data_IF_297214069484
#
_entry.id   IF_297214069484
#
_cell.length_a   1.000
_cell.length_b   1.000
_cell.length_c   1.000
_cell.angle_alpha   90.00
_cell.angle_beta   90.00
_cell.angle_gamma   90.00
#
_symmetry.space_group_name_H-M   'P 1'
#
loop_
_entity.id
_entity.type
_entity.pdbx_description
1 polymer ?
#
# COMPACT_ATOMS: atom_id res chain seq x y z
N UNK A 1 12.04 -25.49 -8.20
CA UNK A 1 10.76 -25.59 -7.15
C UNK A 1 10.34 -26.94 -6.77
N UNK A 2 10.94 -27.52 -5.22
CA UNK A 2 10.20 -28.68 -4.74
C UNK A 2 9.26 -29.27 -4.87
N UNK A 3 8.64 -30.17 -4.96
CA UNK A 3 7.55 -30.79 -5.29
C UNK A 3 7.07 -32.03 -4.31
N UNK A 4 5.56 -32.37 -3.93
CA UNK A 4 5.09 -33.43 -3.24
C UNK A 4 5.60 -34.23 -4.50
N UNK A 5 5.82 -35.70 -3.83
CA UNK A 5 5.32 -36.97 -4.62
C UNK A 5 4.16 -36.91 -5.26
N UNK A 6 3.09 -36.37 -4.84
CA UNK A 6 2.04 -35.98 -5.92
C UNK A 6 2.04 -35.10 -7.11
N UNK A 7 3.59 -33.93 -7.35
CA UNK A 7 3.57 -33.13 -7.98
C UNK A 7 3.02 -31.52 -7.42
N UNK A 8 2.84 -31.67 -6.41
CA UNK A 8 2.05 -30.31 -5.45
C UNK A 8 3.41 -29.39 -5.49
N UNK A 9 3.15 -27.77 -5.64
CA UNK A 9 4.20 -27.06 -5.12
C UNK A 9 3.89 -26.64 -3.89
N UNK A 10 5.33 -26.57 -3.03
CA UNK A 10 5.64 -26.04 -1.87
C UNK A 10 5.19 -24.26 -1.80
N UNK A 11 4.40 -24.18 -0.85
CA UNK A 11 3.90 -22.67 -0.02
C UNK A 11 3.98 -22.15 0.93
N UNK A 12 4.52 -21.58 1.33
CA UNK A 12 4.87 -20.65 2.63
C UNK A 12 4.07 -19.81 3.42
N UNK A 13 2.80 -20.18 4.19
CA UNK A 13 2.26 -19.67 5.36
C UNK A 13 3.24 -18.48 6.26
N UNK A 14 2.67 -17.52 6.42
CA UNK A 14 3.15 -16.13 7.58
C UNK A 14 2.34 -15.60 7.53
N UNK A 15 2.40 -15.95 9.28
CA UNK A 15 1.54 -15.42 10.37
C UNK A 15 1.64 -13.89 10.69
N UNK A 16 0.65 -13.13 10.84
CA UNK A 16 1.32 -11.98 10.95
C UNK A 16 0.81 -11.33 12.40
N UNK A 17 1.82 -11.16 13.33
CA UNK A 17 1.33 -10.38 14.65
C UNK A 17 0.65 -9.12 15.00
N UNK A 18 -0.59 -9.55 14.64
CA UNK A 18 -1.09 -7.87 15.24
C UNK A 18 -1.19 -7.38 16.62
N UNK A 19 -0.56 -6.42 16.88
CA UNK A 19 -0.69 -5.75 18.41
C UNK A 19 -1.67 -5.21 18.79
N UNK A 20 -2.26 -5.35 20.04
CA UNK A 20 -3.86 -4.86 20.69
C UNK A 20 -3.39 -3.32 21.15
N UNK A 21 -4.63 -2.65 20.58
CA UNK A 21 -4.31 -0.83 21.12
C UNK A 21 -3.46 -0.35 20.18
N UNK A 22 -3.57 -0.97 19.01
CA UNK A 22 -2.39 -0.05 17.91
C UNK A 22 -3.81 1.13 17.30
N UNK A 23 -3.43 2.22 16.79
CA UNK A 23 -4.19 3.29 16.30
C UNK A 23 -4.06 4.20 15.21
N UNK A 24 -4.52 4.56 14.09
CA UNK A 24 -4.61 4.76 12.89
C UNK A 24 -4.97 6.45 13.42
N UNK A 25 -4.19 7.50 12.03
CA UNK A 25 -5.05 8.50 12.45
C UNK A 25 -4.87 9.38 11.21
N UNK A 26 -5.93 10.14 10.66
CA UNK A 26 -6.23 11.14 9.50
C UNK A 26 -5.93 12.63 9.79
N UNK A 27 -4.76 12.99 8.98
CA UNK A 27 -4.85 14.59 8.90
C UNK A 27 -5.81 15.37 7.79
N UNK A 28 -6.54 16.70 8.10
CA UNK A 28 -7.48 16.99 7.43
C UNK A 28 -7.01 18.10 7.15
N UNK A 29 -6.35 18.52 5.91
CA UNK A 29 -5.86 19.72 5.48
C UNK A 29 -6.74 21.08 5.90
N UNK A 30 -5.47 21.80 5.82
CA UNK A 30 -6.69 23.50 6.19
C UNK A 30 -6.72 24.13 4.95
N UNK A 31 -7.89 24.08 4.60
CA UNK A 31 -8.10 25.28 3.10
C UNK A 31 -7.22 26.30 2.50
N UNK A 32 -6.08 25.83 2.15
CA UNK A 32 -5.23 26.30 0.66
C UNK A 32 -4.49 25.62 -0.51
N UNK A 33 -5.40 24.35 -0.55
CA UNK A 33 -4.38 23.91 -2.01
C UNK A 33 -5.33 24.14 -2.72
N UNK A 34 -4.73 25.29 -3.92
CA UNK A 34 -5.59 26.00 -4.89
C UNK A 34 -5.39 24.48 -6.13
N UNK A 35 -4.65 23.62 -5.95
CA UNK A 35 -5.10 22.65 -7.34
C UNK A 35 -5.98 21.61 -6.75
N UNK A 36 -6.44 21.08 -5.35
CA UNK A 36 -7.65 20.66 -5.41
C UNK A 36 -8.90 21.46 -6.46
N UNK A 37 -8.72 22.80 -5.66
CA UNK A 37 -9.74 23.26 -6.04
C UNK A 37 -9.68 23.65 -7.98
N UNK A 38 -8.60 23.49 -8.49
CA UNK A 38 -8.40 23.63 -9.94
C UNK A 38 -9.00 22.44 -10.33
N UNK A 39 -8.60 20.88 -9.84
CA UNK A 39 -9.21 19.29 -10.39
C UNK A 39 -11.32 19.95 -9.65
N UNK A 40 -11.71 20.46 -9.10
CA UNK A 40 -13.00 20.45 -8.84
C UNK A 40 -13.72 21.18 -9.81
N UNK A 41 -13.21 22.39 -10.19
CA UNK A 41 -13.36 23.23 -11.54
C UNK A 41 -13.17 22.29 -13.15
N UNK A 42 -12.70 21.03 -13.21
CA UNK A 42 -12.73 20.16 -13.85
C UNK A 42 -13.54 19.03 -14.13
N UNK A 43 -14.77 18.62 -12.92
CA UNK A 43 -15.35 17.80 -12.86
C UNK A 43 -16.64 17.98 -13.82
N UNK A 44 -16.34 16.99 -14.33
CA UNK A 44 -17.77 16.84 -15.88
C UNK A 44 -18.33 15.88 -14.74
N UNK A 45 -19.45 16.32 -14.91
CA UNK A 45 -20.83 15.06 -14.73
C UNK A 45 -21.24 14.30 -15.45
N UNK A 46 -21.04 14.74 -16.97
CA UNK A 46 -21.16 13.53 -18.12
C UNK A 46 -20.00 12.75 -18.06
N UNK A 47 -18.69 12.88 -17.55
CA UNK A 47 -17.40 11.96 -17.66
C UNK A 47 -17.87 10.39 -17.57
N UNK A 48 -16.80 9.79 -18.11
CA UNK A 48 -17.10 8.38 -18.28
C UNK A 48 -15.85 8.07 -17.30
N UNK A 49 -15.92 7.61 -16.35
CA UNK A 49 -14.81 6.62 -15.19
C UNK A 49 -15.21 5.44 -15.97
N UNK A 50 -13.35 5.13 -16.17
CA UNK A 50 -13.25 3.85 -16.31
C UNK A 50 -13.57 2.82 -15.16
N UNK A 51 -13.96 1.66 -15.72
CA UNK A 51 -14.29 0.15 -15.02
C UNK A 51 -13.28 0.04 -14.15
N UNK A 52 -11.89 0.36 -13.90
CA UNK A 52 -11.23 0.22 -13.13
C UNK A 52 -10.01 1.34 -12.82
N UNK A 53 -9.35 1.58 -11.90
CA UNK A 53 -8.30 2.72 -11.76
C UNK A 53 -7.24 2.43 -11.16
N UNK A 54 -6.21 2.55 -11.99
CA UNK A 54 -4.73 1.87 -11.09
C UNK A 54 -4.54 3.64 -10.74
N UNK A 55 -3.72 3.37 -9.45
CA UNK A 55 -3.32 4.13 -8.79
C UNK A 55 -1.56 3.87 -8.70
N UNK A 56 -0.30 4.79 -8.94
CA UNK A 56 1.09 4.31 -9.22
C UNK A 56 1.25 4.65 -7.28
N UNK A 57 1.93 3.76 -6.66
CA UNK A 57 2.52 4.04 -5.90
C UNK A 57 3.94 3.91 -5.39
N UNK A 58 4.47 5.25 -4.63
CA UNK A 58 6.17 4.88 -5.09
C UNK A 58 5.78 4.63 -2.95
N UNK A 59 7.36 3.82 -2.64
CA UNK A 59 7.34 3.06 -1.08
C UNK A 59 8.79 4.08 -0.91
N UNK A 60 8.98 4.07 0.28
CA UNK A 60 10.24 5.04 0.56
C UNK A 60 10.43 3.97 1.92
N UNK A 61 11.50 3.42 2.09
CA UNK A 61 11.90 2.26 3.10
C UNK A 61 12.63 3.38 4.23
N UNK A 62 12.61 3.34 5.50
CA UNK A 62 12.99 4.63 6.16
C UNK A 62 14.70 3.63 6.51
N UNK A 63 15.39 4.53 7.30
CA UNK A 63 16.97 4.45 7.44
C UNK A 63 16.40 2.60 8.25
N UNK A 64 15.66 2.61 9.60
CA UNK A 64 15.77 1.76 10.03
C UNK A 64 14.86 0.48 9.52
N UNK A 65 13.68 0.60 8.74
CA UNK A 65 13.21 -0.27 8.01
C UNK A 65 13.93 -1.11 7.02
N UNK A 66 14.97 -0.44 6.46
CA UNK A 66 15.82 -1.10 5.15
C UNK A 66 17.03 -2.21 5.98
N UNK A 67 16.98 -1.50 7.09
CA UNK A 67 18.49 -2.24 7.54
C UNK A 67 18.35 -3.88 7.63
N UNK A 68 17.05 -4.26 7.85
CA UNK A 68 17.13 -5.87 7.66
C UNK A 68 16.95 -6.61 6.53
N UNK A 69 16.82 -5.59 5.26
CA UNK A 69 17.06 -6.05 3.66
C UNK A 69 18.56 -5.91 3.20
N UNK A 70 19.51 -6.76 3.22
CA UNK A 70 20.75 -6.67 2.52
C UNK A 70 20.92 -6.40 0.97
N UNK A 71 19.85 -7.09 0.76
CA UNK A 71 19.81 -6.93 -1.24
C UNK A 71 18.10 -6.26 -1.02
N UNK A 72 18.22 -5.36 -2.34
CA UNK A 72 17.03 -4.48 -2.93
C UNK A 72 16.02 -5.33 -3.60
N UNK A 73 16.45 -6.42 -4.17
CA UNK A 73 15.39 -7.18 -4.45
C UNK A 73 14.69 -7.91 -3.22
N UNK A 74 15.08 -8.14 -1.99
CA UNK A 74 14.29 -8.96 -0.94
C UNK A 74 13.44 -7.80 -0.54
N UNK A 75 13.76 -6.13 0.22
CA UNK A 75 12.69 -4.88 -0.07
C UNK A 75 11.62 -4.78 -1.02
N UNK A 76 12.38 -4.99 -2.30
CA UNK A 76 11.09 -4.68 -3.40
C UNK A 76 10.03 -5.94 -3.58
N UNK A 77 10.54 -7.42 -3.40
CA UNK A 77 9.60 -8.52 -2.64
C UNK A 77 8.89 -8.33 -1.82
N UNK A 78 9.56 -7.81 -0.92
CA UNK A 78 8.36 -7.91 0.76
C UNK A 78 7.22 -6.56 0.39
N UNK A 79 7.92 -5.48 -0.55
CA UNK A 79 6.94 -4.29 -0.74
C UNK A 79 6.36 -4.75 -1.83
N UNK A 80 6.20 -5.95 -2.50
CA UNK A 80 5.12 -6.00 -3.65
C UNK A 80 4.22 -6.93 -2.67
N UNK A 81 4.69 -8.13 -1.67
CA UNK A 81 3.80 -8.76 -1.15
C UNK A 81 2.42 -7.67 -0.53
N UNK A 82 3.30 -7.10 0.43
CA UNK A 82 2.58 -5.53 0.97
C UNK A 82 1.08 -4.95 -0.24
N UNK A 83 2.00 -4.66 -1.14
CA UNK A 83 0.84 -3.58 -2.18
C UNK A 83 -0.32 -4.98 -2.39
N UNK A 84 0.02 -5.93 -2.76
CA UNK A 84 -0.52 -7.20 -3.26
C UNK A 84 -2.00 -7.37 -2.40
N UNK A 85 -1.16 -7.39 -1.36
CA UNK A 85 -2.43 -7.69 0.02
C UNK A 85 -3.09 -6.64 0.80
N UNK A 86 -3.02 -5.08 0.28
CA UNK A 86 -3.69 -3.97 0.26
C UNK A 86 -4.45 -4.41 -1.34
N UNK A 87 -4.25 -4.73 -2.48
CA UNK A 87 -5.23 -4.97 -3.59
C UNK A 87 -6.09 -5.82 -3.17
N UNK A 88 -5.93 -6.74 -2.53
CA UNK A 88 -6.93 -8.35 -2.09
C UNK A 88 -8.20 -7.41 -1.30
N UNK A 89 -7.73 -6.45 -0.48
CA UNK A 89 -8.81 -5.82 0.27
C UNK A 89 -9.51 -4.60 -0.69
N UNK A 90 -8.73 -4.12 -1.51
CA UNK A 90 -9.17 -2.91 -2.74
C UNK A 90 -10.23 -3.66 -3.22
N UNK A 91 -10.57 -5.03 -3.28
CA UNK A 91 -11.42 -5.63 -4.21
C UNK A 91 -12.91 -5.26 -3.72
N UNK A 92 -12.94 -4.85 -2.94
CA UNK A 92 -14.49 -4.39 -2.38
C UNK A 92 -14.64 -3.12 -2.63
N UNK A 93 -13.77 -2.43 -3.79
CA UNK A 93 -14.02 -1.15 -4.62
C UNK A 93 -14.76 -1.54 -5.63
N UNK A 94 -15.70 -0.86 -6.00
CA UNK A 94 -16.08 -0.81 -7.21
C UNK A 94 -16.63 0.31 -8.11
N UNK A 95 -16.83 0.42 -9.32
CA UNK A 95 -17.17 2.00 -10.25
C UNK A 95 -16.68 3.46 -9.59
N UNK A 96 -15.44 3.52 -10.25
CA UNK A 96 -14.45 2.20 -10.34
C UNK A 96 -14.03 1.12 -9.21
N UNK A 97 -13.15 0.42 -9.93
CA UNK A 97 -12.67 -0.45 -9.07
C UNK A 97 -11.32 -0.23 -8.85
N UNK A 98 -10.13 0.18 -7.78
CA UNK A 98 -9.05 0.47 -7.24
C UNK A 98 -8.27 -0.43 -7.56
N UNK A 99 -7.20 -0.33 -8.14
CA UNK A 99 -6.32 -1.39 -7.84
C UNK A 99 -4.37 0.01 -7.51
N UNK A 100 -4.18 -0.74 -7.11
CA UNK A 100 -2.22 -0.10 -6.60
C UNK A 100 -1.06 -0.77 -7.45
N UNK A 101 -0.24 0.18 -7.90
CA UNK A 101 0.60 -0.65 -8.82
C UNK A 101 1.96 0.18 -8.15
N UNK A 102 3.12 -0.47 -7.26
CA UNK A 102 4.01 -0.16 -7.18
C UNK A 102 5.10 0.37 -8.51
N UNK A 103 5.48 1.46 -8.40
CA UNK A 103 6.37 2.10 -9.59
C UNK A 103 7.56 2.26 -8.94
N UNK A 104 8.28 2.45 -7.67
CA UNK A 104 9.34 2.71 -7.26
C UNK A 104 9.51 2.73 -5.96
N UNK A 105 10.86 2.50 -5.18
CA UNK A 105 11.34 2.07 -3.98
C UNK A 105 12.43 3.47 -3.88
N UNK A 106 12.17 3.53 -2.72
CA UNK A 106 13.36 4.83 -2.03
C UNK A 106 14.27 3.98 -1.36
N UNK A 107 15.39 3.70 -0.87
CA UNK A 107 16.48 2.75 0.07
C UNK A 107 16.88 4.31 1.41
N UNK A 108 16.53 4.53 2.04
CA UNK A 108 16.85 5.41 3.15
C UNK A 108 18.32 4.73 3.86
N UNK A 109 19.76 4.58 3.10
CA UNK A 109 20.61 4.43 3.85
C UNK A 109 21.24 5.25 4.92
N UNK A 110 20.94 6.42 4.98
CA UNK A 110 21.87 7.45 6.15
C UNK A 110 20.55 8.58 6.72
N UNK A 111 20.87 8.74 7.90
CA UNK A 111 20.02 10.01 8.40
C UNK A 111 20.27 11.51 7.61
N UNK A 112 21.73 11.49 6.61
CA UNK A 112 21.25 12.19 5.52
C UNK A 112 20.18 12.36 4.88
N UNK A 113 19.86 11.20 4.83
CA UNK A 113 19.22 10.73 3.17
C UNK A 113 17.33 11.13 3.14
N UNK A 114 17.24 11.09 4.58
CA UNK A 114 15.42 11.30 5.25
C UNK A 114 15.41 12.81 5.82
N UNK A 115 16.06 14.01 5.38
CA UNK A 115 15.91 14.99 6.50
C UNK A 115 14.62 15.43 6.65
N UNK A 116 13.49 14.94 5.66
CA UNK A 116 11.92 14.73 6.42
C UNK A 116 11.59 15.01 8.15
N UNK A 117 12.86 13.46 7.86
CA UNK A 117 12.72 12.97 9.61
C UNK A 117 12.34 14.21 10.44
N UNK A 118 11.76 13.64 11.63
CA UNK A 118 11.40 14.42 13.10
C UNK A 118 11.57 13.33 13.97
N UNK A 119 12.95 13.21 14.88
CA UNK A 119 12.67 12.15 15.74
C UNK A 119 14.31 11.48 15.93
N UNK A 120 14.27 10.32 15.87
CA UNK A 120 15.43 9.97 16.34
C UNK A 120 15.94 8.16 15.52
N UNK A 121 16.63 7.20 16.08
CA UNK A 121 16.83 6.03 15.90
C UNK A 121 15.82 5.33 16.07
N UNK A 122 15.19 5.66 17.24
CA UNK A 122 13.76 4.95 17.54
C UNK A 122 12.55 5.55 17.28
N UNK A 123 12.07 6.37 17.38
CA UNK A 123 10.45 7.85 17.44
C UNK A 123 10.85 8.22 15.99
N UNK A 124 9.25 8.33 15.84
CA UNK A 124 9.05 9.54 14.76
C UNK A 124 7.72 10.20 15.15
N UNK A 125 8.57 11.71 15.59
CA UNK A 125 7.43 12.49 15.46
C UNK A 125 6.34 12.20 14.21
N UNK A 126 5.44 11.61 14.30
CA UNK A 126 4.05 11.47 12.81
C UNK A 126 3.48 13.09 12.48
N UNK A 127 3.39 13.93 12.62
CA UNK A 127 2.73 14.75 12.12
C UNK A 127 3.49 16.10 11.86
N UNK A 128 4.76 15.87 12.24
CA UNK A 128 6.08 17.00 12.18
C UNK A 128 6.66 16.44 10.80
N UNK A 129 6.83 14.81 11.02
CA UNK A 129 7.58 14.12 9.37
C UNK A 129 6.57 14.11 8.40
N UNK A 130 5.69 13.72 8.55
CA UNK A 130 4.37 14.05 7.43
C UNK A 130 4.47 14.90 6.64
N UNK A 131 4.71 16.12 7.99
CA UNK A 131 4.00 17.65 7.32
C UNK A 131 5.92 18.19 6.35
N UNK A 132 7.11 17.75 7.10
CA UNK A 132 8.32 17.60 6.43
C UNK A 132 8.13 16.65 4.97
N UNK A 133 7.50 15.81 5.00
CA UNK A 133 8.03 14.70 3.58
C UNK A 133 7.29 15.52 2.56
N UNK A 134 5.57 15.87 2.74
CA UNK A 134 5.48 16.87 1.91
C UNK A 134 5.63 17.53 1.19
N UNK A 135 6.36 18.32 1.69
CA UNK A 135 7.84 19.72 1.22
C UNK A 135 8.40 18.64 0.41
N UNK A 136 9.00 17.62 0.89
CA UNK A 136 10.36 17.21 0.18
C UNK A 136 9.85 16.35 -1.11
N UNK A 137 8.93 15.48 -0.78
CA UNK A 137 8.44 14.72 -2.53
C UNK A 137 7.59 16.00 -3.44
N UNK A 138 7.20 16.96 -2.67
CA UNK A 138 6.41 17.32 -3.60
C UNK A 138 7.37 18.29 -4.76
N UNK A 139 8.27 19.30 -3.79
CA UNK A 139 9.17 19.48 -4.56
C UNK A 139 9.96 18.60 -5.61
N UNK A 140 10.32 17.71 -5.47
CA UNK A 140 11.05 16.90 -6.26
C UNK A 140 10.63 15.62 -6.60
N UNK A 141 9.36 15.70 -7.22
CA UNK A 141 8.50 14.59 -7.73
C UNK A 141 8.51 13.84 -9.07
N UNK A 142 9.37 14.66 -9.81
CA UNK A 142 9.69 14.38 -10.78
C UNK A 142 11.34 13.06 -10.54
N UNK A 143 11.82 13.04 -9.82
CA UNK A 143 12.43 12.22 -9.15
C UNK A 143 12.31 11.40 -8.78
N UNK A 144 11.14 10.89 -8.02
CA UNK A 144 10.17 9.73 -7.74
C UNK A 144 9.07 8.92 -9.03
N UNK A 145 9.35 9.69 -10.36
CA UNK A 145 8.50 9.63 -11.03
C UNK A 145 7.19 9.41 -11.65
N UNK A 146 6.72 10.87 -11.09
CA UNK A 146 5.72 11.30 -10.59
C UNK A 146 4.38 10.62 -10.33
N UNK A 147 4.82 9.52 -8.54
CA UNK A 147 3.43 8.96 -8.54
C UNK A 147 2.54 9.55 -7.85
N UNK A 148 1.47 9.09 -7.72
CA UNK A 148 -0.10 9.17 -7.74
C UNK A 148 -0.26 9.03 -6.09
N UNK A 149 0.51 8.69 -5.24
CA UNK A 149 0.74 8.21 -4.05
C UNK A 149 2.35 8.10 -3.56
N UNK A 150 2.65 8.67 -2.34
CA UNK A 150 3.96 8.06 -1.80
C UNK A 150 3.71 7.51 -0.62
N UNK A 151 4.43 6.42 -0.60
CA UNK A 151 4.03 5.50 1.42
C UNK A 151 5.12 5.35 1.87
N UNK A 152 5.49 6.03 3.39
CA UNK A 152 6.63 5.91 4.10
C UNK A 152 6.60 4.53 4.85
N UNK A 153 7.37 3.62 4.61
CA UNK A 153 7.68 2.60 5.73
C UNK A 153 8.68 3.10 6.70
N UNK A 154 8.39 3.09 7.90
CA UNK A 154 9.40 3.25 9.33
C UNK A 154 9.18 2.04 9.59
N UNK A 155 10.57 1.60 10.15
CA UNK A 155 10.93 0.45 11.71
C UNK A 155 10.70 1.65 12.71
N UNK A 156 10.49 2.80 12.93
CA UNK A 156 10.55 3.67 14.12
C UNK A 156 9.10 3.18 14.95
N UNK A 157 9.25 3.66 16.01
CA UNK A 157 7.93 3.80 16.70
C UNK A 157 7.66 5.55 16.49
N UNK A 158 6.53 5.48 15.83
CA UNK A 158 6.03 6.39 15.64
C UNK A 158 4.83 6.91 17.11
N UNK A 159 5.13 8.39 16.99
CA UNK A 159 4.22 9.30 17.96
C UNK A 159 3.17 10.17 17.77
N UNK A 160 2.14 10.45 18.59
CA UNK A 160 1.74 11.81 18.76
C UNK A 160 1.92 12.79 19.59
N UNK A 161 2.30 14.12 19.14
CA UNK A 161 2.19 14.86 20.66
C UNK A 161 0.51 14.86 21.17
N UNK A 162 0.28 14.65 22.05
CA UNK A 162 -0.79 15.15 22.86
C UNK A 162 -0.54 15.73 24.26
N UNK A 163 -1.01 16.99 23.91
CA UNK A 163 -1.04 17.99 25.02
C UNK A 163 0.56 17.62 25.77
N UNK A 164 1.61 17.25 24.66
CA UNK A 164 3.02 17.46 25.15
C UNK A 164 3.56 15.84 25.83
N UNK A 165 2.78 14.86 25.66
CA UNK A 165 2.63 13.81 26.10
C UNK A 165 2.94 12.84 24.48
N UNK A 166 4.07 12.17 24.83
CA UNK A 166 3.88 11.19 23.56
C UNK A 166 2.95 10.24 23.68
N UNK A 167 2.33 9.59 22.22
CA UNK A 167 1.38 8.59 22.21
C UNK A 167 2.24 8.06 21.70
N UNK A 168 2.65 6.62 21.55
CA UNK A 168 3.23 5.84 20.65
C UNK A 168 2.34 4.35 20.23
N UNK A 169 0.94 4.78 20.04
CA UNK A 169 -0.11 3.98 20.07
C UNK A 169 -0.33 3.91 18.19
N UNK A 170 0.09 5.32 18.09
CA UNK A 170 -0.06 5.50 16.23
C UNK A 170 0.85 4.48 15.79
N UNK A 171 0.47 4.47 14.48
CA UNK A 171 0.93 2.79 13.40
C UNK A 171 0.81 3.53 12.35
N UNK A 172 -0.22 4.82 12.13
CA UNK A 172 0.34 5.51 10.42
C UNK A 172 -0.81 6.64 10.74
N UNK A 173 -0.01 7.52 10.02
CA UNK A 173 -1.02 8.52 9.58
C UNK A 173 -0.98 9.13 7.99
N UNK A 174 -1.83 9.81 7.62
CA UNK A 174 -2.04 10.11 6.19
C UNK A 174 -2.97 11.27 5.90
N UNK A 175 -2.94 11.92 4.89
CA UNK A 175 -3.93 13.10 4.77
C UNK A 175 -5.49 12.55 3.77
N UNK A 176 -6.76 12.77 4.30
CA UNK A 176 -8.10 12.43 3.68
C UNK A 176 -7.80 13.03 2.29
N UNK A 177 -8.24 12.39 1.54
CA UNK A 177 -8.20 12.60 -0.34
C UNK A 177 -7.04 12.75 -0.89
N UNK A 178 -5.74 12.71 -0.24
CA UNK A 178 -4.66 13.17 -0.59
C UNK A 178 -4.09 12.78 -2.08
N UNK A 179 -4.94 11.56 -2.32
CA UNK A 179 -4.34 10.90 -3.59
C UNK A 179 -4.63 12.03 -4.98
N UNK A 180 -3.11 11.71 -6.26
CA UNK A 180 -3.40 12.56 -6.70
C UNK A 180 -3.42 14.27 -7.07
N UNK A 181 -3.25 15.05 -5.44
CA UNK A 181 -2.99 16.00 -5.00
C UNK A 181 -1.38 16.33 -4.76
N UNK A 182 -1.23 17.79 -3.93
CA UNK A 182 0.04 18.15 -3.19
C UNK A 182 -0.38 17.42 -2.19
N UNK A 183 -0.76 16.86 -1.29
CA UNK A 183 -0.57 15.78 -0.08
C UNK A 183 -0.74 14.14 -0.20
N UNK A 184 -0.15 13.99 -1.33
CA UNK A 184 -0.55 12.66 -1.38
C UNK A 184 0.48 11.72 -1.16
N UNK A 185 1.16 11.81 0.33
CA UNK A 185 1.88 10.87 1.22
C UNK A 185 1.11 10.21 2.56
N UNK A 186 1.40 9.18 3.23
CA UNK A 186 0.72 8.19 3.81
C UNK A 186 2.47 7.96 4.45
N UNK A 187 2.43 7.41 5.71
CA UNK A 187 3.26 7.23 6.83
C UNK A 187 3.02 6.32 7.91
N UNK A 188 3.88 4.80 7.50
CA UNK A 188 3.18 3.97 8.73
C UNK A 188 3.97 2.68 8.93
N UNK A 189 4.27 2.54 10.57
CA UNK A 189 4.96 1.57 10.80
C UNK A 189 5.17 0.10 10.67
N UNK A 190 6.40 -0.48 10.17
CA UNK A 190 6.33 -2.14 9.95
C UNK A 190 7.60 -2.63 10.52
N UNK A 191 7.53 -3.66 11.18
CA UNK A 191 8.45 -4.53 11.26
C UNK A 191 8.76 -5.32 10.18
N UNK A 192 10.01 -4.76 9.72
CA UNK A 192 10.40 -5.13 8.84
C UNK A 192 10.88 -6.74 8.49
N UNK A 193 9.97 -7.42 7.41
CA UNK A 193 9.96 -8.79 6.77
C UNK A 193 9.00 -9.95 8.00
N UNK A 194 8.12 -9.13 8.54
CA UNK A 194 6.75 -9.28 9.35
C UNK A 194 5.88 -9.06 8.63
N UNK A 195 5.29 -8.07 7.93
CA UNK A 195 4.47 -8.03 6.95
C UNK A 195 3.48 -7.21 8.33
N UNK A 196 3.73 -6.94 9.36
CA UNK A 196 2.75 -6.22 10.64
C UNK A 196 2.59 -4.77 9.93
N UNK A 197 3.05 -4.16 9.24
CA UNK A 197 2.62 -3.05 8.60
C UNK A 197 1.64 -2.68 7.27
N UNK A 198 1.01 -4.20 7.09
CA UNK A 198 -0.07 -4.38 6.47
C UNK A 198 -0.98 -3.57 6.11
N UNK A 199 -1.13 -3.99 7.30
CA UNK A 199 -2.68 -3.27 8.24
C UNK A 199 -2.51 -1.61 7.74
N UNK A 200 -1.69 -1.52 8.78
CA UNK A 200 -1.10 0.15 8.60
C UNK A 200 -0.99 1.01 6.82
N UNK A 201 -0.51 0.33 5.74
CA UNK A 201 -0.17 0.26 4.75
C UNK A 201 -1.69 0.42 4.00
N UNK A 202 -2.04 -0.27 4.24
CA UNK A 202 -4.09 -0.43 3.19
C UNK A 202 -4.91 0.34 4.42
N UNK A 203 -4.61 1.17 5.57
CA UNK A 203 -5.37 2.08 6.17
C UNK A 203 -4.76 3.52 5.73
N UNK A 204 -3.49 3.31 5.74
CA UNK A 204 -3.33 4.88 5.06
C UNK A 204 -3.43 5.16 3.79
N UNK A 205 -3.52 4.30 3.32
CA UNK A 205 -3.45 4.37 1.60
C UNK A 205 -5.38 4.77 1.41
N UNK A 206 -5.69 4.03 2.27
CA UNK A 206 -7.24 4.20 2.17
C UNK A 206 -7.86 5.33 2.23
N UNK A 207 -6.87 6.38 3.31
CA UNK A 207 -7.02 7.42 3.63
C UNK A 207 -7.05 8.60 2.55
N UNK A 208 -5.75 8.53 1.54
CA UNK A 208 -5.46 9.04 0.59
C UNK A 208 -6.10 8.91 -0.58
N UNK A 209 -6.71 7.90 -0.50
CA UNK A 209 -8.11 7.34 -1.35
C UNK A 209 -9.47 7.79 -0.94
N UNK A 210 -9.46 8.77 -0.18
CA UNK A 210 -10.71 9.34 0.20
C UNK A 210 -11.38 8.87 1.35
N UNK A 211 -11.28 7.32 2.25
CA UNK A 211 -11.94 6.87 2.97
C UNK A 211 -11.70 8.12 4.45
N UNK A 212 -12.66 8.58 5.48
CA UNK A 212 -12.40 9.44 6.62
C UNK A 212 -12.89 7.66 7.38
N UNK A 213 -12.45 7.69 8.64
CA UNK A 213 -12.87 6.76 9.52
C UNK A 213 -14.25 6.32 9.83
N UNK A 214 -13.91 4.51 9.79
CA UNK A 214 -15.80 4.37 10.42
C UNK A 214 -16.49 5.37 11.01
N UNK A 215 -17.70 5.74 11.21
CA UNK A 215 -18.85 7.12 11.78
C UNK A 215 -17.78 8.22 12.05
N UNK A 216 -17.14 9.00 10.88
CA UNK A 216 -16.57 10.13 10.67
C UNK A 216 -17.62 10.94 10.15
N UNK A 217 -18.24 11.93 10.43
CA UNK A 217 -18.87 12.92 9.64
C UNK A 217 -18.45 13.40 8.72
N UNK A 218 -18.68 13.51 7.40
CA UNK A 218 -18.49 14.00 6.13
C UNK A 218 -17.09 15.04 6.21
N UNK A 219 -16.19 15.17 5.62
CA UNK A 219 -15.07 15.85 5.64
C UNK A 219 -15.14 17.06 4.65
N UNK A 220 -16.42 17.82 4.32
CA UNK A 220 -16.52 18.83 3.61
C UNK A 220 -16.05 19.95 3.31
N UNK A 221 -14.89 19.85 4.47
CA UNK A 221 -13.95 21.34 4.55
C UNK A 221 -13.34 21.20 3.42
N UNK A 222 -12.35 19.79 3.10
CA UNK A 222 -11.01 19.71 1.78
C UNK A 222 -12.11 19.06 1.20
N UNK A 223 -13.00 18.17 0.72
CA UNK A 223 -13.81 17.67 -0.60
C UNK A 223 -15.15 17.73 0.17
N UNK A 224 -15.49 18.91 -1.20
CA UNK A 224 -17.19 19.42 -1.23
C UNK A 224 -18.49 18.47 -1.37
N UNK A 225 -18.78 18.06 -0.99
CA UNK A 225 -19.69 16.75 -0.82
C UNK A 225 -19.43 15.28 -0.71
N UNK A 226 -18.43 15.79 0.67
CA UNK A 226 -17.48 14.10 0.69
C UNK A 226 -19.22 13.35 1.66
N UNK A 227 -18.53 11.92 1.16
CA UNK A 227 -20.29 11.20 1.97
C UNK A 227 -20.22 11.28 3.80
N UNK A 228 -18.69 11.14 3.88
CA UNK A 228 -18.72 10.70 5.13
C UNK A 228 -19.17 9.53 5.44
N UNK A 229 -18.97 8.66 7.00
CA UNK A 229 -19.12 7.61 7.15
C UNK A 229 -19.85 7.16 8.59
N UNK A 230 -20.85 8.09 8.80
CA UNK A 230 -21.86 8.14 9.88
C UNK A 230 -22.66 6.81 9.55
N UNK A 231 -22.60 5.98 8.52
CA UNK A 231 -23.88 4.88 8.48
C UNK A 231 -22.94 3.70 8.68
N UNK A 232 -22.17 4.01 8.89
CA UNK A 232 -20.88 2.77 9.09
C UNK A 232 -20.44 2.98 10.56
N UNK A 233 -20.92 1.99 11.40
CA UNK A 233 -20.45 2.17 13.12
C UNK A 233 -18.81 2.01 13.19
N UNK A 234 -18.37 2.81 13.94
CA UNK A 234 -16.91 2.10 13.94
C UNK A 234 -16.53 0.67 14.38
N UNK A 235 -17.38 0.60 15.46
CA UNK A 235 -17.44 -0.76 16.28
C UNK A 235 -17.19 -1.98 15.37
N UNK A 236 -18.13 -1.64 14.22
CA UNK A 236 -18.27 -3.06 12.95
C UNK A 236 -16.55 -3.64 12.90
N UNK A 237 -15.85 -2.65 13.19
CA UNK A 237 -14.41 -2.88 12.80
C UNK A 237 -13.81 -3.21 11.38
N UNK A 238 -14.59 -2.36 10.34
CA UNK A 238 -13.75 -2.63 9.25
C UNK A 238 -12.17 -1.93 9.49
N UNK A 239 -11.41 -2.11 8.07
CA UNK A 239 -10.33 -1.61 8.20
C UNK A 239 -9.92 -0.18 8.49
N UNK A 240 -11.37 0.82 8.48
CA UNK A 240 -11.42 2.47 8.83
C UNK A 240 -11.18 2.32 9.93
N UNK A 241 -11.42 1.34 10.90
CA UNK A 241 -11.68 1.22 12.14
C UNK A 241 -10.42 0.42 13.26
N UNK A 242 -9.83 1.00 14.49
CA UNK A 242 -8.91 0.46 14.96
C UNK A 242 -9.48 -0.72 15.87
N UNK A 243 -10.55 -1.38 15.67
CA UNK A 243 -11.12 -2.39 15.86
C UNK A 243 -10.83 -3.94 15.60
N UNK A 244 -10.18 -5.04 15.70
CA UNK A 244 -10.45 -5.90 15.37
C UNK A 244 -11.64 -7.13 15.90
N UNK A 245 -12.55 -7.21 15.38
CA UNK A 245 -14.00 -7.77 15.91
C UNK A 245 -13.47 -8.76 14.90
N UNK A 246 -12.81 -9.39 14.29
CA UNK A 246 -12.92 -10.62 12.88
C UNK A 246 -12.86 -10.26 11.92
N UNK A 247 -13.52 -11.04 10.63
CA UNK A 247 -12.77 -10.95 9.41
C UNK A 247 -13.56 -9.68 8.65
N UNK A 248 -14.25 -8.87 8.96
CA UNK A 248 -14.20 -6.96 9.07
C UNK A 248 -13.01 -6.45 9.30
N UNK A 249 -12.19 -6.82 9.83
CA UNK A 249 -10.55 -6.08 9.57
C UNK A 249 -9.90 -6.39 8.54
N UNK A 250 -10.13 -7.18 7.79
CA UNK A 250 -9.50 -7.13 6.49
C UNK A 250 -10.71 -6.49 5.33
N UNK A 251 -11.83 -6.26 5.84
CA UNK A 251 -12.31 -5.35 4.17
C UNK A 251 -13.22 -4.23 4.46
N UNK A 252 -13.67 -3.86 3.36
CA UNK A 252 -13.73 -1.96 3.28
C UNK A 252 -15.49 -1.71 3.44
N UNK A 253 -15.36 -1.07 4.44
CA UNK A 253 -16.95 -1.19 4.64
C UNK A 253 -17.61 -0.10 3.69
N UNK A 254 -19.03 -0.31 3.49
CA UNK A 254 -19.82 0.24 2.64
C UNK A 254 -19.42 1.63 2.43
N UNK A 255 -18.99 2.73 3.52
CA UNK A 255 -18.72 4.07 3.86
C UNK A 255 -17.75 3.99 2.71
N UNK A 256 -16.79 3.18 3.07
CA UNK A 256 -15.31 3.42 2.76
C UNK A 256 -15.07 3.34 1.59
N UNK A 257 -15.94 2.46 0.78
CA UNK A 257 -16.25 2.13 -0.57
C UNK A 257 -16.75 3.05 -1.75
N UNK A 258 -17.63 3.89 -0.66
CA UNK A 258 -18.70 4.96 -1.36
C UNK A 258 -17.51 6.56 -1.07
N UNK A 259 -16.92 6.48 -0.71
CA UNK A 259 -16.30 7.80 -0.22
C UNK A 259 -14.96 7.43 -1.02
N UNK A 260 -13.90 6.32 -1.39
CA UNK A 260 -13.28 6.33 -2.17
C UNK A 260 -13.67 6.39 -3.95
N UNK A 261 -14.88 6.05 -3.99
CA UNK A 261 -15.40 6.06 -5.17
C UNK A 261 -15.46 7.66 -5.66
N UNK A 262 -16.28 7.88 -4.64
CA UNK A 262 -16.35 9.52 -4.85
C UNK A 262 -14.78 10.67 -5.06
N UNK A 263 -13.82 10.66 -4.69
CA UNK A 263 -12.90 11.49 -4.54
C UNK A 263 -12.07 10.73 -5.79
N UNK A 264 -11.90 9.22 -5.73
CA UNK A 264 -11.82 8.89 -7.43
C UNK A 264 -12.77 9.61 -8.73
N UNK A 265 -13.59 9.49 -8.50
CA UNK A 265 -14.84 10.34 -9.78
C UNK A 265 -13.90 12.21 -9.67
N UNK A 266 -14.20 12.42 -8.82
CA UNK A 266 -13.12 13.99 -8.14
C UNK A 266 -11.79 14.47 -9.00
N UNK A 267 -11.38 13.46 -8.87
CA UNK A 267 -9.51 13.88 -9.51
C UNK A 267 -9.23 13.20 -10.97
N UNK A 268 -10.71 12.77 -11.40
CA UNK A 268 -10.52 13.41 -12.93
C UNK A 268 -9.63 12.26 -13.73
N UNK A 269 -9.47 12.73 -15.28
CA UNK A 269 -8.10 11.99 -16.02
C UNK A 269 -7.09 11.89 -15.97
N UNK A 270 -6.72 12.85 -15.49
CA UNK A 270 -5.07 13.31 -14.87
C UNK A 270 -4.51 12.00 -14.05
N UNK A 271 -5.42 11.61 -12.90
CA UNK A 271 -5.32 11.08 -12.24
C UNK A 271 -5.25 9.50 -12.25
N UNK A 272 -6.44 9.12 -13.23
CA UNK A 272 -6.55 7.56 -13.86
C UNK A 272 -5.66 7.39 -14.92
N UNK A 273 -4.44 8.40 -15.00
CA UNK A 273 -3.69 8.10 -16.44
C UNK A 273 -2.71 7.36 -15.72
N UNK A 274 -2.55 6.31 -15.50
CA UNK A 274 -1.14 5.45 -15.37
C UNK A 274 0.39 6.21 -16.15
N UNK A 275 0.78 6.50 -15.61
CA UNK A 275 1.91 7.20 -16.40
C UNK A 275 3.31 5.34 -16.75
N UNK A 276 3.52 4.75 -15.95
CA UNK A 276 4.42 3.72 -15.95
C UNK A 276 3.66 2.44 -16.75
N UNK A 277 4.65 2.35 -17.49
CA UNK A 277 3.91 0.47 -17.78
C UNK A 277 3.82 -0.57 -17.00
N UNK A 278 2.83 -1.13 -17.04
CA UNK A 278 2.25 -2.24 -15.80
C UNK A 278 2.94 -3.89 -15.76
N UNK A 279 3.11 -4.34 -15.08
CA UNK A 279 3.49 -6.24 -15.53
C UNK A 279 2.75 -7.18 -15.33
N UNK A 280 2.67 -8.14 -15.83
CA UNK A 280 1.75 -9.19 -15.90
C UNK A 280 2.73 -10.55 -15.87
N UNK A 281 2.88 -11.41 -15.18
CA UNK A 281 3.21 -12.86 -15.06
C UNK A 281 2.65 -13.55 -15.14
N UNK A 282 2.87 -14.74 -16.25
CA UNK A 282 1.46 -16.08 -16.39
C UNK A 282 2.87 -17.19 -15.81
N UNK A 283 2.07 -18.14 -14.88
CA UNK A 283 2.56 -19.34 -14.56
C UNK A 283 3.87 -19.86 -13.83
N UNK A 284 3.58 -19.00 -12.57
CA UNK A 284 4.91 -19.22 -11.74
C UNK A 284 3.93 -19.18 -10.54
N UNK A 285 4.39 -19.99 -9.31
CA UNK A 285 4.13 -20.11 -8.22
C UNK A 285 5.06 -19.68 -7.04
N UNK A 286 5.29 -19.15 -6.12
CA UNK A 286 6.16 -18.63 -5.31
C UNK A 286 6.22 -19.34 -4.19
N UNK A 287 7.69 -19.03 -3.45
CA UNK A 287 8.12 -20.02 -2.32
C UNK A 287 9.09 -20.20 -1.52
N UNK A 288 10.27 -19.49 -2.09
CA UNK A 288 11.85 -19.87 -1.26
C UNK A 288 12.02 -18.78 -0.16
N UNK A 289 12.62 -18.89 0.65
CA UNK A 289 13.02 -18.09 1.80
C UNK A 289 12.04 -17.87 3.01
N UNK A 290 11.32 -18.81 3.64
CA UNK A 290 10.98 -18.84 5.22
C UNK A 290 10.88 -19.91 5.49
N UNK A 291 10.73 -20.52 6.85
CA UNK A 291 10.85 -21.75 7.17
C UNK A 291 9.35 -22.85 7.54
N UNK A 292 8.48 -22.32 7.14
CA UNK A 292 7.02 -23.30 6.95
C UNK A 292 6.30 -23.50 5.66
N UNK A 293 7.14 -24.68 5.01
CA UNK A 293 6.43 -24.87 3.46
C UNK A 293 5.38 -26.12 3.72
N UNK A 294 4.19 -25.91 3.19
CA UNK A 294 2.65 -26.88 2.95
C UNK A 294 2.89 -27.22 1.31
N UNK A 295 1.76 -27.97 1.49
CA UNK A 295 2.02 -29.19 -0.17
C UNK A 295 0.37 -28.53 -0.44
N UNK A 296 -0.07 -27.45 -0.77
CA UNK A 296 -1.54 -28.15 -1.15
C UNK A 296 -2.41 -28.42 -2.42
N UNK A 297 -3.47 -29.49 -2.06
CA UNK A 297 -3.84 -30.37 -2.96
C UNK A 297 -5.20 -29.16 -3.73
N UNK A 298 -5.42 -29.47 -4.97
CA UNK A 298 -6.07 -28.78 -6.03
C UNK A 298 -7.56 -29.54 -5.76
N UNK A 299 -8.89 -29.14 -5.18
CA UNK A 299 -9.94 -29.45 -5.08
C UNK A 299 -10.77 -29.67 -6.54
N UNK A 300 -10.80 -28.45 -7.17
CA UNK A 300 -11.71 -28.50 -8.53
C UNK A 300 -10.63 -27.84 -9.11
N UNK A 301 -10.90 -28.63 -10.67
CA UNK A 301 -10.10 -27.60 -11.75
C UNK A 301 -10.66 -26.06 -11.91
N UNK A 302 -10.19 -25.20 -12.63
CA UNK A 302 -10.73 -24.03 -12.86
C UNK A 302 -11.69 -23.88 -13.80
N UNK A 303 -12.87 -23.26 -12.91
CA UNK A 303 -13.75 -22.69 -13.42
C UNK A 303 -14.23 -21.89 -14.16
N UNK A 304 -15.20 -21.74 -15.16
CA UNK A 304 -15.61 -20.70 -16.14
C UNK A 304 -15.44 -19.40 -15.47
N UNK A 305 -15.07 -18.94 -14.88
CA UNK A 305 -14.68 -17.36 -14.31
C UNK A 305 -13.70 -17.17 -13.44
N UNK A 306 -12.64 -18.39 -13.84
CA UNK A 306 -10.95 -18.97 -13.39
C UNK A 306 -11.01 -18.55 -12.12
N UNK A 307 -11.70 -18.74 -11.18
CA UNK A 307 -11.35 -19.64 -9.61
C UNK A 307 -10.91 -21.11 -9.89
N UNK A 308 -10.19 -21.39 -9.04
CA UNK A 308 -9.47 -22.70 -8.34
C UNK A 308 -9.69 -22.94 -6.68
N UNK A 309 -10.42 -24.21 -6.64
CA UNK A 309 -10.46 -24.41 -5.45
C UNK A 309 -9.33 -25.35 -4.97
N UNK A 310 -8.74 -25.38 -3.64
CA UNK A 310 -7.21 -25.85 -3.23
C UNK A 310 -7.70 -25.79 -1.95
N UNK A 311 -7.24 -26.99 -1.04
CA UNK A 311 -7.27 -27.90 0.05
C UNK A 311 -5.57 -27.46 0.55
N UNK A 312 -5.57 -26.53 1.88
CA UNK A 312 -3.91 -26.99 2.74
C UNK A 312 -4.04 -27.78 3.49
N UNK A 313 -4.74 -28.48 4.41
CA UNK A 313 -5.13 -29.19 4.98
C UNK A 313 -6.41 -29.09 5.71
N UNK A 314 -6.97 -30.60 6.34
CA UNK A 314 -8.33 -31.02 7.32
C UNK A 314 -8.16 -29.66 7.87
N UNK A 315 -9.56 -28.62 7.48
CA UNK A 315 -10.16 -27.14 7.90
C UNK A 315 -10.24 -26.13 7.03
N UNK A 316 -9.28 -26.55 5.73
CA UNK A 316 -9.16 -25.02 5.20
C UNK A 316 -8.58 -25.28 4.20
N UNK A 317 -9.51 -24.55 3.03
CA UNK A 317 -9.97 -24.63 1.39
C UNK A 317 -9.94 -23.66 1.13
N UNK A 318 -9.07 -22.86 0.06
CA UNK A 318 -9.21 -21.26 -0.63
C UNK A 318 -9.28 -21.41 -2.08
N UNK A 319 -9.85 -20.46 -2.64
CA UNK A 319 -10.24 -19.81 -4.15
C UNK A 319 -9.49 -19.18 -4.64
N UNK A 320 -8.82 -19.27 -5.76
CA UNK A 320 -7.53 -18.49 -6.48
C UNK A 320 -8.14 -17.51 -7.63
N UNK A 321 -7.05 -16.17 -7.49
CA UNK A 321 -7.40 -15.76 -9.22
C UNK A 321 -6.16 -15.18 -9.40
N UNK A 322 -5.61 -14.72 -10.30
CA UNK A 322 -4.61 -13.77 -10.50
C UNK A 322 -4.35 -12.38 -10.74
N UNK A 323 -3.54 -11.81 -10.37
CA UNK A 323 -3.21 -10.22 -10.30
C UNK A 323 -2.24 -9.53 -10.90
N UNK A 324 -2.07 -8.45 -11.36
CA UNK A 324 -1.00 -7.56 -11.50
C UNK A 324 -0.35 -6.26 -9.95
N UNK A 325 0.88 -5.93 -10.02
CA UNK A 325 1.24 -5.80 -8.76
C UNK A 325 2.31 -4.79 -8.66
N UNK A 326 3.28 -5.21 -9.86
CA UNK A 326 4.35 -4.08 -9.82
C UNK A 326 4.59 -3.54 -11.56
N UNK A 327 5.14 -2.32 -11.48
CA UNK A 327 5.83 -2.32 -13.16
C UNK A 327 6.84 -2.91 -13.89
N UNK A 328 7.05 -3.06 -14.90
CA UNK A 328 8.11 -3.60 -15.77
C UNK A 328 9.33 -2.92 -15.21
N UNK A 329 9.15 -1.76 -14.68
CA UNK A 329 10.80 -0.98 -14.95
C UNK A 329 10.42 -0.17 -13.32
N UNK A 330 11.00 -0.43 -11.93
CA UNK A 330 10.80 0.24 -10.80
C UNK A 330 12.22 1.11 -10.86
N UNK A 331 11.16 2.41 -10.17
CA UNK A 331 12.36 3.36 -9.93
C UNK A 331 13.08 2.30 -8.41
N UNK A 332 14.27 2.61 -8.62
CA UNK A 332 15.52 2.86 -7.26
C UNK A 332 15.91 3.67 -6.96
N UNK A 333 15.83 4.45 -6.11
CA UNK A 333 16.56 5.33 -5.39
C UNK A 333 17.36 5.01 -4.72
N UNK A 334 18.68 5.31 -4.34
CA UNK A 334 19.79 5.09 -3.40
C UNK A 334 20.44 5.93 -3.16
N UNK A 335 21.20 6.42 -1.84
CA UNK A 335 22.43 7.49 -1.87
C UNK A 335 23.71 6.62 -1.59
N UNK A 336 24.51 6.34 -2.72
CA UNK A 336 25.79 6.18 -2.42
C UNK A 336 27.22 7.40 -2.34
N UNK A 337 28.04 6.64 -1.32
CA UNK A 337 28.86 7.89 -1.07
C UNK A 337 28.52 9.06 -1.37
N UNK A 338 27.42 9.64 -0.39
CA UNK A 338 26.54 11.02 -1.21
C UNK A 338 26.22 11.43 -1.71
N UNK A 339 26.04 10.58 -2.85
CA UNK A 339 25.39 10.95 -4.39
C UNK A 339 24.11 10.25 -4.38
N UNK A 340 23.37 11.16 -5.16
CA UNK A 340 21.87 10.02 -5.59
C UNK A 340 21.90 9.12 -6.42
N UNK A 341 21.92 8.06 -6.31
CA UNK A 341 22.05 6.84 -7.30
C UNK A 341 20.48 6.63 -7.79
N UNK A 342 20.32 7.32 -9.00
CA UNK A 342 18.59 5.93 -9.85
C UNK A 342 19.20 4.92 -10.26
N UNK A 343 18.88 4.13 -10.04
CA UNK A 343 18.57 2.29 -10.64
C UNK A 343 17.35 2.42 -11.14
N UNK A 344 17.18 1.43 -12.44
CA UNK A 344 15.74 0.98 -12.56
C UNK A 344 16.26 -0.33 -12.57
N UNK A 345 15.20 -1.08 -11.89
CA UNK A 345 14.87 -2.70 -11.55
C UNK A 345 13.88 -3.41 -12.88
N UNK A 346 14.32 -4.21 -13.71
CA UNK A 346 13.37 -4.94 -14.40
C UNK A 346 12.83 -5.98 -13.32
N UNK A 347 11.48 -5.94 -13.29
CA UNK A 347 10.70 -6.98 -12.24
C UNK A 347 10.38 -7.76 -12.97
N UNK A 348 10.47 -9.27 -13.39
CA UNK A 348 9.42 -10.41 -13.18
C UNK A 348 8.94 -11.26 -12.21
N UNK A 349 7.97 -9.88 -12.15
CA UNK A 349 7.20 -10.53 -10.78
C UNK A 349 6.29 -11.86 -10.87
N UNK A 350 6.33 -12.76 -10.09
CA UNK A 350 4.95 -13.74 -10.55
C UNK A 350 4.44 -13.65 -8.93
N UNK A 351 2.92 -13.11 -9.36
CA UNK A 351 1.71 -13.18 -8.07
C UNK A 351 0.96 -14.34 -8.33
N UNK A 352 0.34 -15.19 -7.14
CA UNK A 352 -0.49 -15.77 -7.30
C UNK A 352 -1.15 -15.51 -5.78
N UNK A 353 -2.22 -15.11 -5.61
CA UNK A 353 -2.94 -14.53 -4.19
C UNK A 353 -3.77 -16.15 -3.98
N UNK A 354 -3.88 -16.23 -2.82
CA UNK A 354 -4.79 -16.98 -2.09
C UNK A 354 -5.36 -16.24 -0.83
N UNK A 355 -7.09 -16.53 -0.78
CA UNK A 355 -7.85 -15.52 -0.12
C UNK A 355 -8.13 -15.96 1.71
N UNK A 356 -7.35 -17.18 2.29
CA UNK A 356 -7.85 -17.36 3.74
C UNK A 356 -6.13 -17.04 4.16
N UNK A 357 -5.08 -17.22 3.50
CA UNK A 357 -4.05 -16.19 3.87
C UNK A 357 -3.42 -15.53 2.99
N UNK A 358 -3.07 -14.46 2.58
CA UNK A 358 -2.58 -13.63 1.53
C UNK A 358 -1.14 -13.91 1.45
N UNK A 359 -0.79 -14.87 0.88
CA UNK A 359 0.57 -15.66 0.15
C UNK A 359 0.84 -14.64 -0.71
N UNK A 360 1.92 -13.76 -1.17
CA UNK A 360 2.15 -13.64 -2.24
C UNK A 360 3.81 -13.77 -2.06
N UNK A 361 4.31 -13.98 -2.60
CA UNK A 361 5.66 -14.41 -3.10
C UNK A 361 6.11 -14.08 -4.55
N UNK A 362 7.37 -13.65 -4.60
CA UNK A 362 8.06 -13.00 -5.38
C UNK A 362 9.71 -13.30 -5.98
N UNK A 363 9.55 -14.15 -7.48
CA UNK A 363 10.47 -14.32 -8.08
C UNK A 363 10.89 -13.12 -8.79
N UNK A 364 12.52 -12.64 -8.64
CA UNK A 364 13.18 -11.36 -9.04
C UNK A 364 14.05 -12.27 -9.98
N UNK A 365 14.22 -12.18 -11.83
CA UNK A 365 15.02 -12.38 -12.36
C UNK A 365 15.66 -11.16 -12.86
N UNK A 366 16.85 -11.30 -12.36
CA UNK A 366 17.93 -9.87 -12.81
C UNK A 366 18.18 -9.84 -13.60
N UNK A 367 17.91 -8.78 -14.67
CA UNK A 367 18.03 -8.18 -15.64
C UNK A 367 19.19 -6.93 -15.36
N UNK A 368 19.88 -7.09 -15.80
CA UNK A 368 21.22 -5.90 -15.76
C UNK A 368 20.82 -3.90 -15.07
N UNK A 369 21.38 -3.81 -13.90
CA UNK A 369 20.90 -2.29 -13.61
C UNK A 369 21.54 -1.41 -14.65
N UNK A 370 20.65 -0.92 -15.13
CA UNK A 370 21.28 0.31 -15.81
C UNK A 370 21.15 1.81 -15.14
N UNK A 371 22.52 2.12 -14.89
CA UNK A 371 22.80 3.49 -14.65
C UNK A 371 22.64 4.14 -15.23
N UNK A 372 22.15 5.14 -15.47
CA UNK A 372 22.01 6.79 -16.03
C UNK A 372 22.85 7.38 -15.23
N UNK A 373 24.45 8.07 -15.82
CA UNK A 373 25.03 9.20 -15.45
C UNK A 373 24.53 10.15 -15.87
#
# INVERSE_FOLDING_TARGET
>A
MERSEEGHVAHVIHEIDEKQNDMFDALIANRTDKAALLAERQYNYYQTVPAEVTVEVFVISDKIHQQRFVQTQHLLGYMCVMINSANLRLQDTSAPRIKLLLIGLERVLSAKDEPYLKGDDKYMDDTATITSLVEHVKTRKHVYGYPDVVYLATGRDMYAMDSGVPDTRRKGLAFVAGVCTELFVAIGEDNAGSYDGMHALTHEVAHLLGAAHDGDAPKTNVVPGHPGALACPFSQGYIMSYLNTGPNYHRFSPCSVVQMRYVMRLRGPLCWRVKSQGHKVDGYYPGSEMPRRVYPRLLEERSSDGRIAMRVHEGLTLNLRRVTVAAPKVHVLSEENGKAVTQFANLRLAAVTNPRVKLVLVGLEKDELETKH
#
